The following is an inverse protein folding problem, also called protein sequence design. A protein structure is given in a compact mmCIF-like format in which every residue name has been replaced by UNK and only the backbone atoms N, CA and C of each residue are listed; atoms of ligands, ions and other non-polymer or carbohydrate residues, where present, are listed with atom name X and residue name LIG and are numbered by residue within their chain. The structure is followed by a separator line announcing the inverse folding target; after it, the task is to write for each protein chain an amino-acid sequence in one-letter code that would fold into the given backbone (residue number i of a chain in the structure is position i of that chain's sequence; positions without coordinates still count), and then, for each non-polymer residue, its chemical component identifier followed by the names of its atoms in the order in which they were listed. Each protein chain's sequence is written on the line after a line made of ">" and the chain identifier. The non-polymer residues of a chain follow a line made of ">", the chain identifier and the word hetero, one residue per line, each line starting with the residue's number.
data_IF_562599364225
#
_entry.id   IF_562599364225
#
_cell.length_a   1.000
_cell.length_b   1.000
_cell.length_c   1.000
_cell.angle_alpha   90.00
_cell.angle_beta   90.00
_cell.angle_gamma   90.00
#
_symmetry.space_group_name_H-M   'P 1'
#
loop_
_entity.id
_entity.type
_entity.pdbx_description
1 polymer ?
#
# COMPACT_ATOMS: atom_id res chain seq x y z
N UNK A 1 28.32 2.85 -4.90
CA UNK A 1 26.94 2.55 -4.21
C UNK A 1 25.86 3.02 -5.36
N UNK A 2 25.18 2.09 -5.99
CA UNK A 2 24.07 1.94 -6.92
C UNK A 2 22.97 2.70 -5.70
N UNK A 3 22.82 4.09 -6.63
CA UNK A 3 21.62 4.91 -5.72
C UNK A 3 20.24 4.23 -6.38
N UNK A 4 19.80 3.82 -5.26
CA UNK A 4 18.54 3.36 -5.34
C UNK A 4 17.42 4.24 -5.98
N UNK A 5 16.65 3.72 -6.73
CA UNK A 5 15.50 5.06 -8.02
C UNK A 5 14.64 5.37 -6.71
N UNK A 6 14.22 6.69 -6.99
CA UNK A 6 13.32 7.40 -6.03
C UNK A 6 11.52 7.00 -5.69
N UNK A 7 11.12 5.93 -6.55
CA UNK A 7 9.85 5.44 -6.54
C UNK A 7 10.59 4.23 -5.41
N UNK A 8 11.57 3.40 -5.81
CA UNK A 8 11.90 2.04 -4.42
C UNK A 8 11.85 2.83 -3.29
N UNK A 9 12.79 3.60 -2.87
CA UNK A 9 13.20 4.40 -1.71
C UNK A 9 11.66 4.85 -0.82
N UNK A 10 10.66 5.25 -1.64
CA UNK A 10 9.51 5.65 -1.51
C UNK A 10 8.50 4.61 -1.11
N UNK A 11 8.53 3.46 -2.54
CA UNK A 11 7.96 2.26 -1.69
C UNK A 11 8.13 1.49 -0.37
N UNK A 12 9.92 1.24 0.01
CA UNK A 12 10.00 0.92 0.64
C UNK A 12 9.94 1.97 2.73
N UNK A 13 9.67 2.87 2.24
CA UNK A 13 9.26 4.01 3.25
C UNK A 13 7.60 3.74 3.70
N UNK A 14 6.57 3.60 2.66
CA UNK A 14 5.42 3.49 2.71
C UNK A 14 5.00 2.12 3.39
N UNK A 15 6.00 1.27 2.86
CA UNK A 15 5.66 -0.24 3.84
C UNK A 15 5.96 -0.30 5.02
N UNK A 16 7.08 0.47 5.26
CA UNK A 16 7.48 0.53 6.61
C UNK A 16 6.14 1.51 7.34
N UNK A 17 5.71 2.66 6.95
CA UNK A 17 4.36 3.16 7.43
C UNK A 17 3.27 1.74 7.54
N UNK A 18 2.77 1.07 6.60
CA UNK A 18 1.81 0.29 6.52
C UNK A 18 2.10 -0.62 7.49
N UNK A 19 3.10 -1.10 7.93
CA UNK A 19 3.36 -2.11 9.05
C UNK A 19 3.53 -1.58 10.57
N UNK A 20 3.94 -0.46 10.16
CA UNK A 20 4.01 0.24 11.44
C UNK A 20 2.14 0.48 11.93
N UNK A 21 1.36 1.16 10.75
CA UNK A 21 0.10 1.29 11.08
C UNK A 21 -0.68 0.05 11.87
N UNK A 22 -0.38 -1.29 11.40
CA UNK A 22 -1.03 -2.35 11.51
C UNK A 22 -0.71 -3.25 12.97
N UNK A 23 0.76 -2.72 13.11
CA UNK A 23 1.31 -3.09 14.31
C UNK A 23 0.15 -2.19 15.65
N UNK A 24 0.24 -0.80 15.15
CA UNK A 24 -0.24 -0.50 16.19
C UNK A 24 -1.94 -0.65 16.20
N UNK A 25 -2.37 -0.77 15.51
CA UNK A 25 -3.56 -1.58 15.66
C UNK A 25 -3.64 -2.58 16.40
N UNK A 26 -2.14 -3.91 15.86
CA UNK A 26 -2.49 -4.74 16.63
C UNK A 26 -2.76 -4.86 18.16
N UNK A 27 -1.97 -3.92 19.11
CA UNK A 27 -1.59 -3.47 19.72
C UNK A 27 -2.75 -3.46 20.76
N UNK A 28 -3.91 -2.57 19.80
CA UNK A 28 -5.28 -1.82 20.65
C UNK A 28 -6.20 -3.34 20.35
N UNK A 29 -5.79 -4.14 19.82
CA UNK A 29 -6.98 -5.33 18.87
C UNK A 29 -7.51 -4.72 17.86
N UNK A 30 -7.44 -3.66 17.46
CA UNK A 30 -8.49 -3.11 16.45
C UNK A 30 -8.17 -3.29 14.61
N UNK A 31 -7.11 -4.14 14.30
CA UNK A 31 -6.57 -4.70 13.36
C UNK A 31 -7.78 -5.62 12.95
N UNK A 32 -8.56 -6.29 13.48
CA UNK A 32 -10.06 -7.27 13.67
C UNK A 32 -10.96 -6.40 13.10
N UNK A 33 -10.80 -5.30 12.72
CA UNK A 33 -12.30 -4.83 12.22
C UNK A 33 -11.49 -4.34 10.66
N UNK A 34 -12.35 -4.76 9.96
CA UNK A 34 -12.00 -4.36 8.71
C UNK A 34 -11.85 -2.96 8.15
N UNK A 35 -13.00 -2.09 8.63
CA UNK A 35 -13.11 -1.08 9.05
C UNK A 35 -11.70 0.33 8.81
N UNK A 36 -10.72 -0.57 10.12
CA UNK A 36 -9.40 0.10 9.84
C UNK A 36 -8.73 -0.14 8.64
N UNK A 37 -8.65 -0.83 8.00
CA UNK A 37 -8.16 -1.13 6.78
C UNK A 37 -8.00 -0.36 5.80
N UNK A 38 -9.06 0.28 5.42
CA UNK A 38 -9.20 1.33 5.01
C UNK A 38 -8.40 2.74 4.76
N UNK A 39 -8.16 2.75 5.92
CA UNK A 39 -6.57 3.72 6.49
C UNK A 39 -5.59 3.46 5.56
N UNK A 40 -5.10 1.88 4.55
CA UNK A 40 -4.02 1.31 4.19
C UNK A 40 -4.22 2.13 2.82
N UNK A 41 -5.36 2.30 2.14
CA UNK A 41 -5.53 3.02 0.86
C UNK A 41 -5.06 4.46 0.99
N UNK A 42 -5.24 4.84 2.38
CA UNK A 42 -4.70 6.47 2.53
C UNK A 42 -3.34 6.56 2.65
N UNK A 43 -2.90 5.84 3.17
CA UNK A 43 -1.18 5.51 3.60
C UNK A 43 -0.74 5.38 2.03
N UNK A 44 -1.18 4.79 1.54
CA UNK A 44 -0.70 4.03 0.02
C UNK A 44 -0.91 5.43 -1.06
N UNK A 45 -2.31 5.49 -1.13
CA UNK A 45 -2.21 7.53 -1.86
C UNK A 45 -1.51 8.21 -1.58
N UNK A 46 -1.29 8.76 -0.28
CA UNK A 46 -0.19 9.78 -0.11
C UNK A 46 1.43 9.03 -0.18
N UNK A 47 1.81 8.12 0.11
CA UNK A 47 3.37 7.41 -0.70
C UNK A 47 3.24 7.94 -2.32
N UNK A 48 2.21 7.20 -2.82
CA UNK A 48 2.41 7.46 -4.10
C UNK A 48 2.40 8.80 -4.44
N UNK A 49 1.20 9.96 -4.01
CA UNK A 49 1.51 11.52 -4.25
C UNK A 49 2.62 11.84 -3.84
N UNK A 50 3.41 11.50 -2.70
CA UNK A 50 4.86 12.27 -2.71
C UNK A 50 5.92 11.70 -3.57
N UNK A 51 6.15 10.58 -3.99
CA UNK A 51 6.76 9.75 -4.89
C UNK A 51 6.51 10.49 -6.07
N UNK A 52 5.40 10.57 -6.67
CA UNK A 52 5.25 11.35 -7.98
C UNK A 52 5.76 12.91 -8.13
N UNK A 53 5.06 13.55 -6.94
CA UNK A 53 5.49 14.89 -6.89
C UNK A 53 6.92 15.13 -6.87
N UNK A 54 7.64 14.20 -5.66
CA UNK A 54 9.19 14.86 -5.78
C UNK A 54 9.71 14.54 -7.01
N UNK A 55 9.73 13.28 -7.95
CA UNK A 55 9.71 13.06 -9.45
C UNK A 55 9.70 14.29 -10.27
N UNK A 56 8.28 14.77 -10.23
CA UNK A 56 8.19 16.37 -11.04
C UNK A 56 9.13 16.86 -10.18
N UNK A 57 9.64 17.12 -9.40
CA UNK A 57 10.00 18.10 -8.70
C UNK A 57 11.90 18.47 -9.27
N UNK A 58 12.35 16.86 -9.37
CA UNK A 58 13.59 16.75 -9.62
C UNK A 58 13.87 16.64 -11.20
N UNK A 59 13.02 15.84 -11.85
CA UNK A 59 13.21 16.14 -13.48
C UNK A 59 11.71 16.91 -13.98
N UNK A 60 11.61 18.31 -13.66
CA UNK A 60 10.84 19.21 -14.59
C UNK A 60 10.35 18.90 -16.18
N UNK A 61 11.44 18.66 -16.40
CA UNK A 61 11.61 18.81 -18.36
C UNK A 61 11.33 17.18 -18.73
N UNK A 62 11.70 15.96 -18.20
CA UNK A 62 11.10 15.00 -18.64
C UNK A 62 10.18 14.34 -17.58
N UNK A 63 9.44 14.89 -17.32
CA UNK A 63 8.24 14.38 -16.41
C UNK A 63 6.93 14.44 -17.33
N UNK A 64 6.29 13.30 -17.33
CA UNK A 64 5.21 13.63 -18.71
C UNK A 64 4.49 12.47 -17.57
N UNK A 65 3.21 12.34 -18.18
CA UNK A 65 2.22 11.10 -17.29
C UNK A 65 2.12 9.88 -17.16
N UNK A 66 3.03 9.53 -18.53
CA UNK A 66 3.19 8.35 -18.11
C UNK A 66 4.84 7.67 -17.42
N UNK A 67 5.36 8.88 -17.26
CA UNK A 67 6.73 8.54 -16.15
C UNK A 67 6.19 8.66 -15.02
N UNK A 68 5.10 10.03 -14.06
CA UNK A 68 4.77 9.55 -12.91
C UNK A 68 3.45 8.28 -12.66
N UNK A 69 3.09 7.89 -13.86
CA UNK A 69 2.01 6.62 -13.71
C UNK A 69 3.15 5.73 -13.32
N UNK A 70 4.13 5.81 -14.33
CA UNK A 70 5.29 4.21 -13.46
C UNK A 70 5.87 4.64 -12.39
N UNK A 71 6.21 5.39 -11.65
CA UNK A 71 6.30 6.20 -10.36
C UNK A 71 5.54 5.61 -9.85
N UNK A 72 4.17 6.12 -9.41
CA UNK A 72 3.13 5.69 -8.92
C UNK A 72 3.30 4.29 -8.62
N UNK A 73 2.76 3.33 -9.79
CA UNK A 73 2.92 1.84 -9.77
C UNK A 73 4.40 0.96 -9.19
N UNK A 74 5.40 1.53 -9.16
CA UNK A 74 6.39 0.74 -9.00
C UNK A 74 6.37 1.15 -6.85
N UNK A 75 5.68 2.20 -6.66
CA UNK A 75 6.14 2.71 -5.50
C UNK A 75 5.02 2.02 -4.68
N UNK A 76 4.00 1.62 -5.25
CA UNK A 76 2.92 1.05 -4.59
C UNK A 76 2.49 0.03 -4.73
N UNK A 77 3.20 -0.96 -5.78
CA UNK A 77 3.87 -2.55 -5.78
C UNK A 77 5.05 -2.85 -5.13
N UNK A 78 5.61 -2.18 -4.87
CA UNK A 78 7.16 -2.40 -3.69
C UNK A 78 6.33 -2.01 -2.29
N UNK A 79 5.45 -1.16 -2.00
CA UNK A 79 4.93 -1.25 -0.90
C UNK A 79 3.80 -2.55 -0.36
N UNK A 80 2.76 -2.85 -1.03
CA UNK A 80 2.23 -3.81 -1.50
C UNK A 80 2.74 -4.85 -1.18
N UNK A 81 3.59 -5.31 -1.78
CA UNK A 81 4.30 -7.04 -1.96
C UNK A 81 5.08 -6.60 -0.72
N UNK A 82 5.91 -5.86 -0.21
CA UNK A 82 6.22 -6.02 1.15
C UNK A 82 5.83 -5.96 2.14
N UNK A 83 4.29 -5.32 2.71
CA UNK A 83 3.12 -5.31 3.64
C UNK A 83 2.68 -6.62 3.40
N UNK A 84 2.32 -7.17 2.26
CA UNK A 84 1.81 -8.57 2.06
C UNK A 84 2.69 -9.77 2.75
N UNK A 85 4.32 -9.81 2.39
CA UNK A 85 5.14 -10.93 2.97
C UNK A 85 5.37 -10.60 4.36
N UNK A 86 5.50 -9.07 5.03
CA UNK A 86 4.99 -8.66 6.64
C UNK A 86 3.90 -9.37 6.90
N UNK A 87 2.67 -9.28 6.15
CA UNK A 87 1.26 -10.00 6.69
C UNK A 87 1.30 -11.34 6.68
N UNK A 88 2.06 -11.98 5.68
CA UNK A 88 2.02 -13.44 5.92
C UNK A 88 2.17 -14.25 7.01
N UNK A 89 3.92 -13.27 7.19
CA UNK A 89 4.67 -13.34 8.41
C UNK A 89 4.12 -13.59 9.97
N UNK A 90 3.14 -11.99 9.90
CA UNK A 90 2.45 -11.77 11.10
C UNK A 90 1.29 -13.12 11.33
N UNK A 91 0.98 -13.33 10.80
CA UNK A 91 -0.74 -14.33 10.94
C UNK A 91 0.23 -15.79 10.98
N UNK A 92 1.76 -16.58 10.54
CA UNK A 92 2.10 -17.60 10.60
C UNK A 92 2.67 -17.75 11.89
N UNK A 93 3.35 -16.30 12.05
CA UNK A 93 4.49 -16.66 13.36
C UNK A 93 4.29 -15.94 14.56
N UNK A 94 3.17 -15.25 14.37
CA UNK A 94 2.99 -13.88 15.39
C UNK A 94 1.17 -14.30 16.01
N UNK A 95 0.57 -14.14 15.13
CA UNK A 95 -0.70 -14.34 15.88
C UNK A 95 -1.43 -15.26 15.10
N UNK A 96 -1.31 -16.36 15.33
CA UNK A 96 -1.73 -17.44 14.54
C UNK A 96 -3.59 -17.67 14.60
N UNK A 97 -3.91 -17.13 15.65
CA UNK A 97 -5.55 -16.56 15.94
C UNK A 97 -6.11 -15.76 15.26
N UNK A 98 -5.16 -14.62 14.56
CA UNK A 98 -5.80 -13.36 13.82
C UNK A 98 -7.04 -13.92 13.07
N UNK A 99 -6.57 -14.59 12.15
CA UNK A 99 -7.84 -14.77 10.92
C UNK A 99 -9.17 -15.42 11.68
N UNK A 100 -8.78 -16.26 12.44
CA UNK A 100 -10.42 -16.88 13.63
C UNK A 100 -11.04 -15.46 14.03
N UNK A 101 -10.42 -14.71 14.84
CA UNK A 101 -11.23 -13.52 15.29
C UNK A 101 -11.71 -12.28 13.96
N UNK A 102 -10.84 -12.40 12.76
CA UNK A 102 -11.17 -11.56 12.16
C UNK A 102 -12.76 -11.77 11.35
N UNK A 103 -12.44 -13.20 11.32
CA UNK A 103 -14.05 -14.01 10.87
C UNK A 103 -14.94 -14.11 11.68
N UNK A 104 -14.54 -14.01 13.01
CA UNK A 104 -15.93 -14.07 13.88
C UNK A 104 -16.32 -12.32 13.75
N UNK A 105 -15.29 -11.51 13.43
CA UNK A 105 -15.98 -10.30 13.61
C UNK A 105 -16.80 -9.63 11.99
N UNK A 106 -16.15 -10.75 10.82
CA UNK A 106 -17.03 -10.04 9.82
C UNK A 106 -18.60 -11.25 9.24
N UNK A 107 -18.59 -11.96 10.34
CA UNK A 107 -19.79 -13.20 10.14
C UNK A 107 -19.98 -13.34 8.43
N UNK A 108 -18.68 -14.02 8.19
CA UNK A 108 -18.66 -14.36 7.41
C UNK A 108 -18.20 -15.58 7.40
N UNK A 109 -18.87 -16.96 7.54
CA UNK A 109 -18.72 -18.20 7.56
C UNK A 109 -17.71 -18.94 6.37
N UNK A 110 -16.52 -18.17 6.36
CA UNK A 110 -15.39 -18.63 5.38
C UNK A 110 -14.67 -19.18 6.17
N UNK A 111 -14.59 -20.52 5.91
CA UNK A 111 -12.64 -20.90 6.71
C UNK A 111 -12.51 -20.68 5.32
N UNK A 112 -11.99 -19.73 5.13
CA UNK A 112 -10.81 -19.11 3.79
C UNK A 112 -8.94 -19.15 4.87
N UNK A 113 -8.74 -20.37 3.73
CA UNK A 113 -7.15 -20.46 4.13
C UNK A 113 -6.23 -19.51 4.31
N UNK A 114 -5.23 -19.59 5.08
CA UNK A 114 -4.11 -18.06 5.21
C UNK A 114 -3.58 -18.05 3.85
N UNK A 115 -3.19 -19.01 2.93
CA UNK A 115 -3.03 -18.76 1.57
C UNK A 115 -3.90 -18.12 0.58
N UNK A 116 -5.02 -18.53 1.19
CA UNK A 116 -6.29 -17.62 -0.29
C UNK A 116 -6.15 -15.84 0.36
N UNK A 117 -6.44 -15.76 1.99
CA UNK A 117 -6.32 -14.30 2.30
C UNK A 117 -4.81 -13.41 1.80
N UNK A 118 -4.01 -14.28 2.56
CA UNK A 118 -3.17 -13.27 2.05
C UNK A 118 -2.39 -13.25 0.14
N UNK A 119 -3.09 -14.12 -0.21
CA UNK A 119 -3.29 -13.42 -1.83
C UNK A 119 -4.31 -12.42 -2.20
N UNK A 120 -5.77 -12.54 -1.48
CA UNK A 120 -6.52 -11.55 -1.59
C UNK A 120 -6.04 -9.96 -0.94
N UNK A 121 -5.26 -10.04 -0.17
CA UNK A 121 -4.67 -9.08 0.69
C UNK A 121 -3.34 -8.67 -0.38
N UNK A 122 -2.85 -8.69 -0.94
CA UNK A 122 -2.15 -9.07 -2.22
C UNK A 122 -2.62 -8.13 -3.75
N UNK A 123 -3.61 -9.15 -3.76
CA UNK A 123 -4.42 -8.26 -4.70
C UNK A 123 -5.13 -6.95 -4.96
N UNK A 124 -5.41 -6.72 -3.59
CA UNK A 124 -6.50 -5.47 -2.93
C UNK A 124 -5.56 -4.19 -3.37
N UNK A 125 -4.19 -4.65 -2.51
CA UNK A 125 -2.79 -3.64 -2.57
C UNK A 125 -2.60 -3.15 -3.63
N UNK A 126 -2.64 -4.10 -4.97
CA UNK A 126 -2.12 -3.91 -6.29
C UNK A 126 -2.92 -2.89 -7.14
N UNK A 127 -4.87 -3.11 -6.91
CA UNK A 127 -5.88 -2.57 -7.06
C UNK A 127 -5.71 -1.12 -6.53
N UNK A 128 -5.61 -0.89 -5.36
CA UNK A 128 -5.53 0.34 -4.45
C UNK A 128 -4.60 1.02 -5.16
N UNK A 129 -3.26 0.04 -5.23
CA UNK A 129 -2.15 1.23 -6.20
C UNK A 129 -2.48 1.99 -7.22
N UNK A 130 -3.42 0.77 -8.45
CA UNK A 130 -3.83 1.52 -9.74
C UNK A 130 -4.48 2.46 -9.41
N UNK A 131 -5.44 2.69 -8.99
CA UNK A 131 -6.46 3.07 -8.67
C UNK A 131 -5.84 4.54 -7.94
N UNK A 132 -5.35 4.40 -6.78
CA UNK A 132 -4.46 5.63 -6.25
C UNK A 132 -3.31 6.51 -7.16
N UNK A 133 -3.05 5.43 -8.18
CA UNK A 133 -1.78 6.47 -8.69
C UNK A 133 -3.00 6.72 -10.07
N UNK A 134 -3.55 6.37 -10.42
CA UNK A 134 -4.71 7.19 -11.31
C UNK A 134 -5.41 8.40 -10.77
N UNK A 135 -5.86 8.35 -9.91
CA UNK A 135 -6.22 9.53 -8.95
C UNK A 135 -5.41 10.67 -8.66
N UNK A 136 -3.94 10.06 -8.32
CA UNK A 136 -3.04 11.63 -7.99
C UNK A 136 -2.59 12.15 -9.25
N UNK A 137 -2.25 11.22 -10.46
CA UNK A 137 -2.31 11.41 -11.41
C UNK A 137 -3.33 12.65 -12.03
N UNK A 138 -4.52 12.23 -12.02
CA UNK A 138 -5.34 13.23 -12.53
C UNK A 138 -4.89 14.78 -11.74
N UNK A 139 -4.91 14.75 -10.43
CA UNK A 139 -4.99 15.65 -10.12
C UNK A 139 -3.77 16.40 -9.93
N UNK A 140 -2.76 15.85 -10.37
CA UNK A 140 -1.37 16.72 -10.92
C UNK A 140 -1.47 17.11 -11.91
N UNK A 141 -2.70 16.69 -12.94
CA UNK A 141 -2.40 17.16 -14.35
C UNK A 141 -3.01 18.60 -14.47
N UNK A 142 -3.81 19.41 -12.87
CA UNK A 142 -4.04 20.59 -13.44
C UNK A 142 -2.92 21.98 -13.09
N UNK A 143 -1.64 21.68 -13.41
CA UNK A 143 -0.76 22.68 -12.66
C UNK A 143 -0.10 23.66 -13.35
N UNK A 144 0.32 23.51 -15.27
CA UNK A 144 0.99 24.11 -15.83
C UNK A 144 0.53 23.99 -17.37
N UNK A 145 -0.58 23.89 -17.42
CA UNK A 145 -1.09 24.53 -18.95
C UNK A 145 -2.60 25.35 -19.10
N UNK A 146 -2.42 26.21 -18.58
CA UNK A 146 -3.27 27.57 -19.16
C UNK A 146 -2.80 28.41 -19.23
#
# INVERSE_FOLDING_TARGET
>A
MKKITLPIRFGLVTSAVLIAYFLILALFHKHIYPGFSFFNAVITTFGIYEAIKLTKLEKPEAFSYGEGFKTGLITGFIAAILFTFFFLFYITEINNGFLSELYNVINGGLNADTGLVTFVVLIMGFATTVIATLVVMQYLKNSSQT
#
